data_IF_715801525836
#
_entry.id   IF_715801525836
#
_cell.length_a   1.000
_cell.length_b   1.000
_cell.length_c   1.000
_cell.angle_alpha   90.00
_cell.angle_beta   90.00
_cell.angle_gamma   90.00
#
_symmetry.space_group_name_H-M   'P 1'
#
loop_
_entity.id
_entity.type
_entity.pdbx_description
1 polymer ?
#
# COMPACT_ATOMS: atom_id res chain seq x y z
N UNK A 1 0.94 29.80 0.42
CA UNK A 1 -0.89 28.95 0.41
C UNK A 1 -0.82 28.03 0.21
N UNK A 2 -1.17 27.09 0.30
CA UNK A 2 -1.65 25.30 -0.14
C UNK A 2 -0.51 24.85 -1.37
N UNK A 3 0.90 24.43 -1.03
CA UNK A 3 1.22 23.10 -1.14
C UNK A 3 0.38 22.06 -1.43
N UNK A 4 -0.69 21.97 -2.33
CA UNK A 4 -1.51 20.57 -2.58
C UNK A 4 -0.56 19.29 -2.95
N UNK A 5 0.38 18.98 -1.58
CA UNK A 5 0.93 17.88 -1.27
C UNK A 5 0.81 16.70 -2.33
N UNK A 6 1.60 16.27 -3.65
CA UNK A 6 0.98 15.08 -4.63
C UNK A 6 1.13 14.25 -3.14
N UNK A 7 -0.25 13.24 -3.60
CA UNK A 7 -0.10 12.23 -2.74
C UNK A 7 0.77 10.91 -2.46
N UNK A 8 0.96 10.80 -4.27
CA UNK A 8 2.52 10.05 -4.30
C UNK A 8 3.82 10.51 -4.19
N UNK A 9 4.84 9.94 -3.87
CA UNK A 9 6.02 10.53 -3.62
C UNK A 9 6.32 10.94 -5.31
N UNK A 10 6.66 11.88 -6.14
CA UNK A 10 7.21 12.34 -6.84
C UNK A 10 7.54 11.28 -8.25
N UNK A 11 8.03 10.35 -7.67
CA UNK A 11 7.94 9.31 -8.40
C UNK A 11 7.30 8.34 -8.90
N UNK A 12 6.07 8.03 -8.52
CA UNK A 12 4.89 7.15 -8.52
C UNK A 12 3.67 6.94 -9.31
N UNK A 13 3.98 8.44 -10.52
CA UNK A 13 2.49 8.94 -11.08
C UNK A 13 2.35 8.13 -12.54
N UNK A 14 3.60 7.18 -12.82
CA UNK A 14 3.74 7.29 -14.55
C UNK A 14 3.36 6.00 -14.87
N UNK A 15 2.19 4.84 -14.29
CA UNK A 15 1.93 3.65 -15.21
C UNK A 15 0.28 3.69 -15.53
N UNK A 16 -0.54 4.51 -15.91
CA UNK A 16 -1.65 4.50 -16.78
C UNK A 16 -1.84 4.40 -18.17
N UNK A 17 -1.99 3.31 -18.89
CA UNK A 17 -2.06 3.00 -20.23
C UNK A 17 -0.62 2.75 -21.07
N UNK A 18 -0.20 1.07 -20.83
CA UNK A 18 0.58 0.81 -22.01
C UNK A 18 0.13 -0.04 -22.75
N UNK A 19 -0.77 -1.39 -21.62
CA UNK A 19 -1.01 -2.88 -21.69
C UNK A 19 -2.21 -2.85 -22.91
N UNK A 20 -3.41 -2.05 -23.01
CA UNK A 20 -4.44 -2.06 -24.06
C UNK A 20 -4.24 -2.64 -25.16
N UNK A 21 -3.17 -2.67 -26.16
CA UNK A 21 -3.19 -3.10 -27.39
C UNK A 21 -2.70 -4.54 -27.55
N UNK A 22 -1.87 -4.98 -26.54
CA UNK A 22 -1.84 -6.08 -26.46
C UNK A 22 -2.48 -7.81 -26.18
N UNK A 23 -3.26 -6.94 -25.30
CA UNK A 23 -4.78 -8.12 -24.84
C UNK A 23 -5.59 -8.26 -26.31
N UNK A 24 -5.65 -7.28 -27.36
CA UNK A 24 -6.90 -7.32 -28.30
C UNK A 24 -6.11 -8.62 -29.32
N UNK A 25 -4.82 -8.50 -29.36
CA UNK A 25 -4.94 -9.43 -30.56
C UNK A 25 -4.65 -11.25 -30.24
N UNK A 26 -4.38 -11.38 -28.92
CA UNK A 26 -4.17 -12.95 -28.33
C UNK A 26 -5.61 -13.36 -27.66
N UNK A 27 -6.64 -12.51 -27.36
CA UNK A 27 -8.01 -12.58 -27.14
C UNK A 27 -8.60 -12.94 -28.51
N UNK A 28 -8.21 -12.32 -29.80
CA UNK A 28 -8.69 -12.80 -30.82
C UNK A 28 -8.15 -14.04 -31.53
N UNK A 29 -6.95 -14.18 -31.35
CA UNK A 29 -6.67 -15.58 -31.72
C UNK A 29 -6.63 -16.88 -30.68
N UNK A 30 -7.97 -16.28 -29.91
CA UNK A 30 -7.88 -17.85 -28.48
C UNK A 30 -7.13 -18.28 -27.91
N UNK A 31 -5.98 -17.50 -27.82
CA UNK A 31 -4.50 -18.29 -26.64
C UNK A 31 -4.56 -17.71 -25.46
N UNK A 32 -4.11 -18.46 -24.62
CA UNK A 32 -4.26 -18.07 -23.20
C UNK A 32 -3.27 -17.30 -23.21
N UNK A 33 -3.62 -15.58 -22.88
CA UNK A 33 -2.27 -15.00 -22.46
C UNK A 33 -2.03 -14.03 -21.11
N UNK A 34 -0.81 -14.41 -20.64
CA UNK A 34 -0.61 -14.52 -19.43
C UNK A 34 -1.02 -12.68 -18.73
N UNK A 35 -2.10 -12.34 -17.94
CA UNK A 35 -2.26 -11.64 -17.50
C UNK A 35 -1.56 -11.32 -16.04
N UNK A 36 -0.90 -10.45 -15.46
CA UNK A 36 -0.23 -10.19 -14.27
C UNK A 36 -2.07 -9.73 -13.49
N UNK A 37 -1.42 -10.36 -12.45
CA UNK A 37 -2.66 -10.15 -11.63
C UNK A 37 -2.55 -8.75 -11.04
N UNK A 38 -3.71 -8.03 -11.09
CA UNK A 38 -3.59 -6.39 -10.47
C UNK A 38 -2.57 -5.76 -9.72
N UNK A 39 -2.42 -6.51 -8.38
CA UNK A 39 -1.38 -6.45 -7.42
C UNK A 39 -0.17 -6.38 -7.81
N UNK A 40 0.15 -7.92 -8.75
CA UNK A 40 1.38 -7.68 -8.79
C UNK A 40 1.45 -7.07 -10.57
N UNK A 41 1.21 -6.30 -10.91
CA UNK A 41 1.01 -5.03 -12.14
C UNK A 41 1.38 -4.18 -11.62
N UNK A 42 1.04 -3.34 -10.39
CA UNK A 42 1.09 -2.52 -9.26
C UNK A 42 2.30 -2.96 -8.65
N UNK A 43 3.41 -3.71 -7.91
CA UNK A 43 4.51 -3.89 -7.48
C UNK A 43 5.49 -3.82 -8.58
N UNK A 44 5.37 -4.12 -9.59
CA UNK A 44 5.78 -3.85 -10.92
C UNK A 44 6.14 -2.71 -11.10
N UNK A 45 5.35 -1.78 -11.50
CA UNK A 45 5.26 -0.82 -11.97
C UNK A 45 5.43 0.73 -10.88
N UNK A 46 5.22 -0.18 -9.89
CA UNK A 46 5.51 0.71 -8.43
C UNK A 46 4.73 2.13 -8.33
N UNK A 47 3.54 1.66 -8.49
CA UNK A 47 1.45 2.49 -8.19
C UNK A 47 1.38 1.68 -7.02
N UNK A 48 1.00 2.24 -6.01
CA UNK A 48 0.28 1.65 -4.73
C UNK A 48 -0.89 2.55 -4.13
N UNK A 49 -2.18 2.61 -3.84
CA UNK A 49 -3.34 2.67 -3.73
C UNK A 49 -3.64 3.11 -2.28
N UNK A 50 -2.25 2.20 -1.35
CA UNK A 50 -2.25 2.87 0.48
C UNK A 50 -0.86 2.52 0.55
N UNK A 51 -0.66 3.60 1.61
CA UNK A 51 0.33 3.92 2.36
C UNK A 51 0.22 3.88 3.75
N UNK A 52 0.96 2.88 4.41
CA UNK A 52 1.39 2.71 6.22
C UNK A 52 2.37 3.86 6.40
N UNK A 53 2.35 4.59 7.19
CA UNK A 53 3.50 5.50 7.47
C UNK A 53 4.09 5.13 8.91
N UNK A 54 4.74 4.43 9.52
CA UNK A 54 5.40 4.45 11.21
C UNK A 54 6.36 5.79 11.38
N UNK A 55 5.58 6.66 11.92
CA UNK A 55 6.72 7.52 12.78
C UNK A 55 7.05 6.89 14.20
N UNK A 56 8.06 7.97 14.70
CA UNK A 56 8.57 7.60 16.12
C UNK A 56 9.47 6.21 16.14
N UNK A 57 10.37 6.90 16.88
CA UNK A 57 11.49 5.46 17.40
C UNK A 57 11.15 4.73 18.06
N UNK A 58 9.77 4.88 19.00
CA UNK A 58 9.43 3.67 19.91
C UNK A 58 9.45 2.10 19.25
N UNK A 59 8.46 2.32 18.30
CA UNK A 59 8.64 0.67 17.81
C UNK A 59 9.81 -0.01 17.05
N UNK A 60 10.76 0.86 17.37
CA UNK A 60 11.63 0.21 16.30
C UNK A 60 12.45 -0.97 17.18
N UNK A 61 12.05 -1.13 18.55
CA UNK A 61 12.32 -1.74 19.80
C UNK A 61 11.69 -3.02 19.90
N UNK A 62 10.98 -3.08 19.33
CA UNK A 62 9.97 -3.95 19.04
C UNK A 62 9.02 -4.15 17.72
N UNK A 63 10.06 -3.59 16.38
CA UNK A 63 9.80 -3.76 15.16
C UNK A 63 9.37 -4.62 14.58
N UNK A 64 10.00 -6.21 15.36
CA UNK A 64 9.71 -7.74 14.43
C UNK A 64 8.41 -7.64 15.01
N UNK A 65 7.52 -7.29 16.26
CA UNK A 65 6.29 -7.76 16.49
C UNK A 65 5.24 -6.51 15.52
N UNK A 66 6.14 -5.91 15.40
CA UNK A 66 4.77 -4.60 14.35
C UNK A 66 4.75 -5.21 12.75
N UNK A 67 5.75 -5.38 12.23
CA UNK A 67 6.01 -6.14 11.36
C UNK A 67 5.24 -7.46 10.65
N UNK A 68 5.30 -8.34 12.03
CA UNK A 68 4.27 -9.41 12.05
C UNK A 68 2.99 -9.34 12.75
N UNK A 69 2.41 -8.23 13.17
CA UNK A 69 1.22 -7.55 13.06
C UNK A 69 0.62 -7.46 11.21
N UNK A 70 1.27 -6.68 11.19
CA UNK A 70 1.16 -6.47 9.13
C UNK A 70 0.75 -7.41 8.58
N UNK A 71 2.37 -8.18 8.71
CA UNK A 71 2.13 -9.63 7.42
C UNK A 71 0.69 -10.53 8.21
N UNK A 72 0.30 -10.90 9.38
CA UNK A 72 -0.90 -11.03 9.76
C UNK A 72 -2.12 -10.68 9.42
N UNK A 73 -2.29 -9.09 9.31
CA UNK A 73 -3.46 -8.33 8.60
C UNK A 73 -3.28 -8.98 7.14
N UNK A 74 -1.98 -9.06 6.13
CA UNK A 74 -2.30 -9.07 5.02
C UNK A 74 -2.58 -10.31 4.72
N UNK A 75 -2.27 -11.34 5.18
CA UNK A 75 -2.49 -12.42 5.06
C UNK A 75 -4.07 -13.09 5.55
N UNK A 76 -4.61 -12.42 6.20
CA UNK A 76 -5.95 -12.93 6.57
C UNK A 76 -6.65 -11.68 5.56
N UNK A 77 -6.11 -10.75 5.36
CA UNK A 77 -6.51 -10.36 3.64
C UNK A 77 -7.16 -10.54 2.74
N UNK A 78 -5.74 -10.98 2.26
CA UNK A 78 -5.41 -11.84 0.91
C UNK A 78 -6.05 -12.86 0.96
N UNK A 79 -6.44 -13.59 1.70
CA UNK A 79 -7.56 -14.99 1.80
C UNK A 79 -8.70 -14.44 2.00
N UNK A 80 -9.06 -13.30 1.90
CA UNK A 80 -10.79 -12.76 1.11
C UNK A 80 -10.07 -12.40 -0.12
N UNK A 81 -9.27 -11.24 -0.14
CA UNK A 81 -9.67 -10.65 -1.30
C UNK A 81 -7.73 -10.96 -1.48
N UNK A 82 -7.59 -11.90 -2.69
CA UNK A 82 -6.39 -12.03 -3.49
C UNK A 82 -5.26 -10.91 -3.95
N UNK A 83 -5.85 -9.92 -4.37
CA UNK A 83 -5.14 -8.48 -4.35
C UNK A 83 -4.88 -7.83 -3.56
N UNK A 84 -5.27 -7.80 -1.74
CA UNK A 84 -4.72 -7.27 -1.00
C UNK A 84 -3.21 -7.89 -0.81
N UNK A 85 -2.27 -6.78 -1.01
CA UNK A 85 -0.99 -7.16 -0.49
C UNK A 85 -0.05 -6.15 -0.31
N UNK A 86 0.96 -6.47 0.91
CA UNK A 86 2.04 -5.58 0.81
C UNK A 86 2.93 -5.81 -0.70
N UNK A 87 2.83 -4.45 -1.26
CA UNK A 87 3.88 -4.50 -2.28
C UNK A 87 5.22 -3.82 -2.60
N UNK A 88 5.83 -3.01 -1.25
CA UNK A 88 7.02 -2.52 -0.80
C UNK A 88 7.44 -1.91 0.15
N UNK A 89 7.91 -1.90 1.24
CA UNK A 89 8.47 -0.73 2.12
C UNK A 89 9.61 0.04 1.41
N UNK A 90 9.96 1.04 2.12
CA UNK A 90 10.84 2.06 2.20
C UNK A 90 11.14 3.06 3.27
N UNK A 91 12.54 2.84 3.77
CA UNK A 91 12.49 4.33 4.98
C UNK A 91 13.38 5.02 4.75
N UNK A 92 12.72 6.17 5.11
CA UNK A 92 13.39 7.29 4.64
C UNK A 92 12.97 8.55 5.64
N UNK A 93 14.46 9.48 5.82
CA UNK A 93 14.27 10.37 6.77
C UNK A 93 13.53 10.14 8.32
N UNK A 94 13.89 8.48 8.86
CA UNK A 94 13.27 8.12 10.14
C UNK A 94 11.65 7.74 9.77
N UNK A 95 11.56 7.58 8.78
CA UNK A 95 10.01 7.34 8.55
C UNK A 95 9.83 5.84 8.01
N UNK A 96 9.12 4.89 8.20
CA UNK A 96 8.65 3.94 7.19
C UNK A 96 7.90 3.25 6.94
N UNK A 97 7.97 3.88 5.58
CA UNK A 97 7.06 3.64 4.91
C UNK A 97 6.26 2.56 4.00
N UNK A 98 5.04 1.69 4.71
CA UNK A 98 4.84 0.35 3.39
C UNK A 98 3.53 0.58 2.76
N UNK A 99 3.87 -0.04 1.06
CA UNK A 99 2.81 0.48 0.52
C UNK A 99 1.94 -0.61 0.19
N UNK A 100 1.10 -0.71 -0.40
CA UNK A 100 0.01 -1.52 -0.23
C UNK A 100 -1.09 -1.59 -1.77
N UNK A 101 -1.45 -2.60 -2.26
CA UNK A 101 -2.35 -2.21 -3.42
C UNK A 101 -3.73 -2.13 -3.12
N UNK A 102 -4.53 -2.20 -2.02
CA UNK A 102 -5.48 -1.05 -2.25
C UNK A 102 -5.84 -0.21 -0.67
N UNK A 103 -6.64 0.57 -0.84
CA UNK A 103 -6.45 1.22 0.37
C UNK A 103 -7.58 0.49 1.66
N UNK A 104 -7.97 -0.47 1.84
CA UNK A 104 -8.58 -1.43 2.65
C UNK A 104 -7.68 -2.12 3.38
N UNK A 105 -6.45 -2.51 2.65
CA UNK A 105 -5.66 -2.75 3.56
C UNK A 105 -4.99 -1.93 4.15
N UNK A 106 -4.56 -0.61 3.88
CA UNK A 106 -4.13 0.05 4.50
C UNK A 106 -4.50 0.62 5.86
N UNK A 107 -6.19 0.48 5.85
CA UNK A 107 -7.38 0.77 7.06
C UNK A 107 -7.00 -0.48 7.76
N UNK A 108 -6.62 -1.36 7.60
CA UNK A 108 -7.16 -2.85 8.14
C UNK A 108 -5.78 -2.98 9.04
N UNK A 109 -4.49 -2.33 8.54
CA UNK A 109 -3.21 -2.31 8.83
C UNK A 109 -3.03 -1.42 10.05
N UNK A 110 -3.51 -0.65 9.63
CA UNK A 110 -3.94 1.00 10.72
C UNK A 110 -4.98 0.71 12.21
N UNK A 111 -5.96 -0.01 11.99
CA UNK A 111 -6.78 -0.68 12.78
C UNK A 111 -6.04 -1.82 13.78
N UNK A 112 -5.51 -2.75 12.90
CA UNK A 112 -4.25 -3.61 13.63
C UNK A 112 -3.23 -3.13 14.87
N UNK A 113 -2.23 -1.64 14.16
CA UNK A 113 -1.50 -1.14 14.96
C UNK A 113 -2.13 -0.16 16.23
N UNK A 114 -3.25 0.38 16.01
CA UNK A 114 -4.10 1.04 17.05
C UNK A 114 -4.50 -0.03 18.08
N UNK A 115 -5.01 -1.09 17.56
CA UNK A 115 -5.38 -2.83 18.41
C UNK A 115 -4.27 -3.23 19.44
N UNK A 116 -3.18 -3.04 18.65
CA UNK A 116 -2.01 -4.02 19.42
C UNK A 116 -0.88 -2.83 19.87
N UNK A 117 -0.94 -1.37 19.49
CA UNK A 117 0.64 -1.12 20.42
C UNK A 117 -0.08 0.70 20.80
N UNK A 118 0.42 0.93 21.45
CA UNK A 118 0.30 2.38 21.89
C UNK A 118 0.85 3.28 20.71
N UNK A 119 -0.41 4.16 20.25
CA UNK A 119 0.22 5.18 19.45
C UNK A 119 -0.66 6.06 19.35
N UNK A 120 -0.76 7.03 18.26
CA UNK A 120 -2.00 8.12 17.77
C UNK A 120 -1.70 7.70 16.01
N UNK A 121 -2.86 7.35 15.27
CA UNK A 121 -3.27 7.22 14.53
C UNK A 121 -4.27 7.90 13.49
N UNK A 122 -3.84 8.82 12.35
CA UNK A 122 -4.47 9.29 11.44
C UNK A 122 -4.56 8.62 9.61
N UNK A 123 -5.71 8.93 9.45
CA UNK A 123 -6.34 8.33 8.36
C UNK A 123 -6.30 9.54 7.10
N UNK A 124 -5.55 9.79 6.33
CA UNK A 124 -5.66 10.67 5.51
C UNK A 124 -5.85 10.21 3.85
N UNK A 125 -7.19 10.76 3.58
CA UNK A 125 -7.73 10.13 2.30
C UNK A 125 -7.72 11.22 0.90
N UNK A 126 -7.39 10.87 -0.10
CA UNK A 126 -7.95 12.04 -1.49
C UNK A 126 -9.51 12.05 -1.85
N UNK A 127 -9.57 13.24 -1.95
CA UNK A 127 -10.54 13.65 -2.89
C UNK A 127 -10.90 13.13 -4.60
N UNK A 128 -9.70 13.45 -4.72
CA UNK A 128 -9.59 13.02 -6.30
C UNK A 128 -9.02 11.69 -7.18
N UNK A 129 -8.73 11.07 -5.62
CA UNK A 129 -7.97 9.38 -6.07
C UNK A 129 -8.77 8.34 -4.92
N UNK A 130 -9.01 7.22 -5.41
CA UNK A 130 -8.91 6.13 -4.20
C UNK A 130 -7.58 5.52 -3.60
N UNK A 131 -7.20 6.83 -2.70
CA UNK A 131 -6.12 6.54 -2.13
C UNK A 131 -6.31 6.42 -0.64
N UNK A 132 -5.56 6.31 0.42
CA UNK A 132 -5.41 6.07 1.73
C UNK A 132 -4.18 6.13 2.01
N UNK A 133 -4.01 7.28 2.47
CA UNK A 133 -2.40 7.37 3.44
C UNK A 133 -2.88 7.49 5.19
N UNK A 134 -2.56 6.18 6.22
CA UNK A 134 -2.45 5.63 7.61
C UNK A 134 -0.84 6.39 8.04
N UNK A 135 -1.49 7.26 8.80
CA UNK A 135 0.10 7.85 9.83
C UNK A 135 -0.31 7.42 11.35
N UNK A 136 0.84 6.52 11.39
CA UNK A 136 0.91 6.01 13.04
C UNK A 136 1.89 6.54 13.70
N UNK A 137 2.07 7.39 14.53
CA UNK A 137 2.97 7.74 15.34
C UNK A 137 3.27 6.64 17.08
N UNK A 138 3.93 6.05 17.04
CA UNK A 138 4.04 5.21 18.19
C UNK A 138 4.79 5.91 19.58
N UNK A 139 3.90 5.37 20.42
CA UNK A 139 3.98 5.74 22.09
C UNK A 139 4.38 4.55 22.95
N UNK A 140 5.10 4.03 22.53
CA UNK A 140 5.77 2.28 23.19
C UNK A 140 4.45 1.94 23.97
#
# INVERSE_FOLDING_TARGET
MNSRGRWYAAEDAKARFSESNRLSASIRAGRPYPLACPACRQKRDRFAQGVVELHGSAWRHNSNRVFEAIGITEQIERARNDQERVLWSRTMEGVTRIYVSLPELARHIGEELQRCFKGKIEYLRSNEEPYLRVVWHSEW
#
